data_IF_775169585285
#
_entry.id   IF_775169585285
#
_cell.length_a   1.000
_cell.length_b   1.000
_cell.length_c   1.000
_cell.angle_alpha   90.00
_cell.angle_beta   90.00
_cell.angle_gamma   90.00
#
_symmetry.space_group_name_H-M   'P 1'
#
loop_
_entity.id
_entity.type
_entity.pdbx_description
1 polymer ?
#
# COMPACT_ATOMS: atom_id res chain seq x y z
N UNK A 1 30.64 47.02 -29.56
CA UNK A 1 29.52 46.17 -29.43
C UNK A 1 29.68 45.21 -29.84
N UNK A 2 30.62 43.85 -29.53
CA UNK A 2 30.45 42.43 -30.05
C UNK A 2 30.12 42.02 -28.65
N UNK A 3 30.87 42.05 -27.84
CA UNK A 3 30.76 41.81 -26.20
C UNK A 3 29.07 41.47 -25.41
N UNK A 4 28.51 42.54 -25.76
CA UNK A 4 27.22 42.60 -25.23
C UNK A 4 26.25 41.54 -26.10
N UNK A 5 26.58 41.46 -27.56
CA UNK A 5 25.82 40.57 -28.39
C UNK A 5 25.97 38.86 -27.61
N UNK A 6 27.22 38.49 -27.48
CA UNK A 6 27.82 37.39 -27.26
C UNK A 6 27.89 37.39 -25.45
N UNK A 7 27.81 38.18 -24.76
CA UNK A 7 27.00 37.52 -23.55
C UNK A 7 25.61 37.15 -23.48
N UNK A 8 24.82 38.01 -24.46
CA UNK A 8 23.57 37.99 -24.50
C UNK A 8 23.05 36.56 -24.98
N UNK A 9 23.76 36.19 -26.09
CA UNK A 9 23.54 34.98 -26.76
C UNK A 9 23.73 33.38 -25.50
N UNK A 10 24.86 33.56 -25.44
CA UNK A 10 25.25 32.81 -24.06
C UNK A 10 24.26 32.89 -22.63
N UNK A 11 23.76 33.70 -22.05
CA UNK A 11 22.81 33.87 -21.59
C UNK A 11 21.57 33.17 -21.82
N UNK A 12 20.94 33.64 -23.21
CA UNK A 12 19.96 32.74 -23.77
C UNK A 12 20.21 31.83 -23.69
N UNK A 13 21.16 31.21 -24.38
CA UNK A 13 21.35 29.24 -24.80
C UNK A 13 21.68 29.09 -23.10
N UNK A 14 21.91 29.07 -22.13
CA UNK A 14 22.07 29.01 -20.54
C UNK A 14 20.90 28.88 -20.06
N UNK A 15 19.84 29.65 -20.36
CA UNK A 15 18.66 30.13 -19.90
C UNK A 15 17.60 28.96 -20.90
N UNK A 16 17.75 28.76 -21.28
CA UNK A 16 17.23 27.44 -22.33
C UNK A 16 17.18 26.21 -22.19
N UNK A 17 18.80 26.01 -21.85
CA UNK A 17 19.34 24.36 -21.45
C UNK A 17 19.21 24.24 -20.62
N UNK A 18 18.88 25.15 -19.09
CA UNK A 18 18.85 24.99 -17.83
C UNK A 18 17.22 24.62 -17.50
N UNK A 19 16.52 25.21 -18.30
CA UNK A 19 15.07 25.12 -18.50
C UNK A 19 14.63 23.38 -18.76
N UNK A 20 15.50 23.12 -19.54
CA UNK A 20 14.90 21.34 -20.42
C UNK A 20 15.82 20.83 -19.62
N UNK A 21 17.22 21.23 -18.80
CA UNK A 21 17.51 19.83 -18.15
C UNK A 21 16.89 19.85 -17.21
N UNK A 22 15.99 20.74 -16.23
CA UNK A 22 15.23 20.69 -14.93
C UNK A 22 13.94 20.29 -15.58
N UNK A 23 13.21 19.79 -16.74
CA UNK A 23 12.15 19.31 -17.40
C UNK A 23 12.88 17.90 -17.16
N UNK A 24 13.76 17.59 -18.38
CA UNK A 24 13.55 16.33 -17.94
C UNK A 24 14.54 15.78 -16.74
N UNK A 25 14.99 16.22 -15.88
CA UNK A 25 14.91 15.71 -14.52
C UNK A 25 13.67 15.73 -13.57
N UNK A 26 12.73 16.36 -13.72
CA UNK A 26 11.42 16.34 -12.86
C UNK A 26 10.40 15.10 -13.69
N UNK A 27 11.05 14.90 -14.96
CA UNK A 27 10.07 13.86 -15.56
C UNK A 27 10.58 12.39 -15.19
N UNK A 28 12.48 12.58 -15.41
CA UNK A 28 13.58 11.66 -14.60
C UNK A 28 12.48 11.00 -12.95
N UNK A 29 12.22 11.84 -12.43
CA UNK A 29 11.81 11.71 -10.78
C UNK A 29 10.58 11.33 -11.14
N UNK A 30 9.37 11.63 -11.69
CA UNK A 30 8.29 11.34 -11.62
C UNK A 30 8.34 10.00 -11.81
N UNK A 31 8.63 9.50 -13.02
CA UNK A 31 8.70 7.99 -13.92
C UNK A 31 9.79 7.40 -12.33
N UNK A 32 10.48 7.55 -11.64
CA UNK A 32 10.63 6.76 -10.56
C UNK A 32 9.57 6.89 -9.24
N UNK A 33 9.16 7.62 -9.32
CA UNK A 33 8.10 7.52 -7.92
C UNK A 33 6.80 6.92 -8.25
N UNK A 34 6.81 6.90 -9.88
CA UNK A 34 5.36 5.49 -10.18
C UNK A 34 6.29 4.35 -10.24
N UNK A 35 7.06 4.30 -10.90
CA UNK A 35 7.55 2.79 -10.29
C UNK A 35 7.86 2.34 -8.91
N UNK A 36 8.32 3.64 -8.19
CA UNK A 36 8.07 2.99 -6.66
C UNK A 36 6.83 2.64 -6.37
N UNK A 37 5.86 3.41 -6.66
CA UNK A 37 4.51 2.70 -6.38
C UNK A 37 3.93 1.84 -7.22
N UNK A 38 4.21 0.96 -8.04
CA UNK A 38 3.70 0.23 -8.68
C UNK A 38 4.29 -1.33 -8.13
N UNK A 39 5.47 -1.21 -7.73
CA UNK A 39 6.44 -2.05 -6.72
C UNK A 39 5.34 -2.05 -5.02
N UNK A 40 5.42 -1.11 -4.39
CA UNK A 40 4.63 -0.47 -3.41
C UNK A 40 3.13 -1.37 -3.25
N UNK A 41 2.40 -1.05 -4.68
CA UNK A 41 1.01 -1.69 -5.01
C UNK A 41 1.23 -3.49 -5.50
N UNK A 42 2.10 -3.96 -6.25
CA UNK A 42 2.44 -5.31 -6.65
C UNK A 42 2.56 -5.97 -5.16
N UNK A 43 3.41 -5.25 -4.13
CA UNK A 43 3.77 -6.12 -3.01
C UNK A 43 2.74 -5.93 -2.40
N UNK A 44 1.59 -4.72 -2.47
CA UNK A 44 0.43 -4.86 -1.29
C UNK A 44 -0.50 -6.38 -1.81
N UNK A 45 -0.84 -5.96 -3.11
CA UNK A 45 -1.60 -6.88 -3.66
C UNK A 45 -1.14 -8.52 -4.00
N UNK A 46 -0.06 -8.60 -3.89
CA UNK A 46 0.02 -10.41 -3.38
C UNK A 46 0.29 -10.65 -1.73
N UNK A 47 0.56 -9.88 -1.23
CA UNK A 47 0.82 -10.03 0.37
C UNK A 47 -0.91 -9.92 0.58
N UNK A 48 -1.67 -9.23 0.04
CA UNK A 48 -3.86 -8.89 0.36
C UNK A 48 -4.23 -10.76 -0.47
N UNK A 49 -4.02 -10.88 -0.77
CA UNK A 49 -4.10 -12.56 -1.71
C UNK A 49 -3.93 -13.62 -0.84
N UNK A 50 -2.41 -13.69 -0.52
CA UNK A 50 -2.01 -15.13 0.74
C UNK A 50 -2.04 -14.22 2.08
N UNK A 51 -2.63 -13.36 2.46
CA UNK A 51 -3.52 -13.30 3.73
C UNK A 51 -4.86 -13.98 3.84
N UNK A 52 -5.39 -13.09 2.61
CA UNK A 52 -7.23 -14.05 2.13
C UNK A 52 -6.91 -15.61 2.64
N UNK A 53 -5.68 -15.81 1.64
CA UNK A 53 -5.12 -17.18 1.64
C UNK A 53 -4.82 -18.30 2.92
N UNK A 54 -4.53 -17.67 3.61
CA UNK A 54 -4.43 -17.99 4.90
C UNK A 54 -5.36 -17.93 5.87
N UNK A 55 -5.81 -16.84 5.63
CA UNK A 55 -7.53 -16.84 6.35
C UNK A 55 -8.84 -17.58 6.13
N UNK A 56 -8.35 -18.21 4.30
CA UNK A 56 -9.50 -19.25 4.23
C UNK A 56 -8.72 -20.69 4.58
N UNK A 57 -7.34 -21.17 5.03
CA UNK A 57 -7.13 -21.84 5.50
C UNK A 57 -6.69 -22.07 6.92
N UNK A 58 -7.57 -21.17 7.64
CA UNK A 58 -7.87 -20.71 9.08
C UNK A 58 -6.73 -21.30 9.94
N UNK A 59 -4.94 -20.71 8.92
CA UNK A 59 -4.10 -20.63 9.96
C UNK A 59 -3.17 -18.97 9.77
N UNK A 60 -4.20 -17.92 9.35
CA UNK A 60 -3.85 -16.58 9.79
C UNK A 60 -4.01 -16.52 11.03
N UNK A 61 -3.16 -15.12 11.83
CA UNK A 61 -3.35 -14.41 13.20
C UNK A 61 -4.38 -13.63 12.74
N UNK A 62 -5.41 -13.19 13.70
CA UNK A 62 -5.89 -11.86 13.47
C UNK A 62 -6.50 -11.10 14.73
N UNK A 63 -6.52 -10.31 14.55
CA UNK A 63 -6.89 -9.39 15.77
C UNK A 63 -8.89 -9.84 16.24
N UNK A 64 -9.06 -9.96 17.50
CA UNK A 64 -10.55 -10.95 17.95
C UNK A 64 -11.35 -9.63 17.39
N UNK A 65 -12.51 -9.69 17.37
CA UNK A 65 -13.53 -8.81 16.76
C UNK A 65 -14.43 -8.51 18.46
N UNK A 66 -13.88 -7.17 18.73
CA UNK A 66 -14.27 -6.38 19.99
C UNK A 66 -15.89 -6.50 20.44
N UNK A 67 -16.49 -6.08 20.89
CA UNK A 67 -17.37 -5.94 21.89
C UNK A 67 -18.40 -4.93 20.68
N UNK A 68 -18.21 -4.31 19.78
CA UNK A 68 -18.40 -3.38 19.02
C UNK A 68 -19.07 -4.22 17.47
N UNK A 69 -19.72 -3.38 16.74
CA UNK A 69 -20.37 -3.68 15.89
C UNK A 69 -20.09 -3.08 14.61
N UNK A 70 -19.16 -1.65 15.18
CA UNK A 70 -18.75 -1.26 14.24
C UNK A 70 -17.14 -1.58 13.26
N UNK A 71 -17.36 -0.99 12.59
CA UNK A 71 -16.11 -1.57 11.25
C UNK A 71 -14.62 -1.27 12.31
N UNK A 72 -13.85 -2.51 12.07
CA UNK A 72 -12.57 -2.40 12.57
C UNK A 72 -11.59 -0.96 11.89
N UNK A 73 -11.04 -0.51 13.11
CA UNK A 73 -9.99 0.64 12.52
C UNK A 73 -8.84 0.68 13.27
N UNK A 74 -8.51 -0.61 13.77
CA UNK A 74 -6.95 -0.57 14.20
C UNK A 74 -6.03 -0.45 13.07
N UNK A 75 -5.97 -1.12 11.78
CA UNK A 75 -5.45 -0.23 10.86
C UNK A 75 -4.93 0.37 10.70
N UNK A 76 -5.75 1.70 11.12
CA UNK A 76 -6.07 3.08 11.31
C UNK A 76 -4.70 4.00 12.52
N UNK A 77 -4.82 3.02 13.10
CA UNK A 77 -3.73 3.64 14.70
C UNK A 77 -2.68 3.31 14.40
N UNK A 78 -1.84 3.86 14.59
CA UNK A 78 0.07 3.72 14.60
C UNK A 78 0.50 2.68 15.48
N UNK A 79 1.59 2.15 14.76
CA UNK A 79 1.95 1.67 13.48
C UNK A 79 1.15 0.26 13.74
N UNK A 80 -0.05 -0.22 13.27
CA UNK A 80 -0.96 -1.26 13.42
C UNK A 80 -0.15 -2.43 12.41
N UNK A 81 0.50 -2.32 11.75
CA UNK A 81 1.62 -3.27 11.26
C UNK A 81 2.80 -3.60 11.78
N UNK A 82 2.93 -2.87 13.25
CA UNK A 82 4.18 -3.53 14.12
C UNK A 82 3.48 -4.41 14.76
N UNK A 83 2.04 -4.48 15.35
CA UNK A 83 1.28 -5.50 16.14
C UNK A 83 1.96 -6.98 15.84
N UNK A 84 1.76 -7.66 17.40
CA UNK A 84 1.85 -8.92 16.60
C UNK A 84 1.26 -9.85 15.68
N UNK A 85 -0.16 -9.55 15.56
CA UNK A 85 -1.09 -10.15 15.06
C UNK A 85 -0.32 -9.50 13.32
N UNK A 86 0.21 -8.73 13.05
CA UNK A 86 0.65 -8.12 11.78
C UNK A 86 1.76 -8.96 11.29
N UNK A 87 1.92 -10.29 10.30
CA UNK A 87 2.35 -10.91 9.49
C UNK A 87 3.12 -10.73 8.53
N UNK A 88 3.98 -10.97 7.64
CA UNK A 88 4.59 -11.04 6.83
C UNK A 88 4.12 -12.46 6.01
N UNK A 89 3.50 -12.54 4.99
CA UNK A 89 3.54 -13.81 4.29
C UNK A 89 4.50 -14.17 3.17
N UNK A 90 5.14 -12.71 2.82
CA UNK A 90 6.73 -12.93 2.25
C UNK A 90 7.61 -12.90 3.11
N UNK A 91 8.68 -13.19 2.86
CA UNK A 91 10.15 -12.92 3.34
C UNK A 91 10.84 -11.47 2.73
N UNK A 92 10.31 -12.00 1.32
CA UNK A 92 10.86 -10.51 0.68
C UNK A 92 9.81 -10.04 -0.64
N UNK A 93 9.79 -9.16 -1.05
CA UNK A 93 9.44 -8.70 -2.35
C UNK A 93 10.50 -8.39 -3.40
N UNK A 94 10.43 -8.83 -4.54
CA UNK A 94 11.62 -8.12 -5.42
C UNK A 94 11.44 -6.41 -5.54
N UNK A 95 13.03 -5.96 -5.09
CA UNK A 95 13.10 -5.00 -5.10
C UNK A 95 12.39 -3.63 -4.07
N UNK A 96 11.28 -4.71 -3.17
CA UNK A 96 11.18 -3.54 -2.06
C UNK A 96 11.97 -3.55 -1.29
N UNK A 97 11.94 -2.36 -0.31
CA UNK A 97 13.09 -1.67 0.86
C UNK A 97 12.32 -2.60 1.87
N UNK A 98 11.08 -2.92 2.16
CA UNK A 98 10.91 -3.79 3.04
C UNK A 98 9.56 -5.12 3.00
N UNK A 99 9.53 -6.12 3.73
CA UNK A 99 8.84 -7.28 3.49
C UNK A 99 7.28 -6.57 3.45
N UNK A 100 5.89 -6.96 2.18
CA UNK A 100 4.83 -6.53 2.92
C UNK A 100 4.25 -7.11 4.24
N UNK A 101 3.47 -6.33 4.58
CA UNK A 101 2.89 -7.07 6.12
C UNK A 101 1.22 -7.09 5.55
N UNK A 102 0.72 -7.72 6.61
CA UNK A 102 -1.28 -7.81 6.10
C UNK A 102 -1.35 -7.80 7.97
N UNK A 103 -2.58 -7.21 8.32
CA UNK A 103 -3.18 -7.10 9.81
C UNK A 103 -4.43 -7.31 8.80
N UNK A 104 -5.21 -8.56 9.53
CA UNK A 104 -6.54 -9.48 9.75
C UNK A 104 -7.64 -8.92 11.19
N UNK A 105 -8.66 -8.26 11.13
CA UNK A 105 -9.27 -7.49 11.82
C UNK A 105 -10.50 -8.22 11.37
N UNK A 106 -11.11 -9.09 12.45
CA UNK A 106 -12.52 -9.82 12.66
C UNK A 106 -13.79 -8.80 13.16
N UNK A 107 -14.48 -8.97 12.76
CA UNK A 107 -16.07 -8.11 13.13
C UNK A 107 -17.21 -9.04 13.03
N UNK A 108 -17.81 -8.52 13.90
CA UNK A 108 -19.17 -8.72 13.84
C UNK A 108 -20.32 -8.40 13.15
N UNK A 109 -21.16 -8.72 12.00
CA UNK A 109 -22.37 -8.07 11.32
C UNK A 109 -23.24 -8.38 11.91
N UNK A 110 -24.36 -7.72 11.66
CA UNK A 110 -25.57 -8.22 12.59
C UNK A 110 -26.75 -8.59 11.47
N UNK A 111 -26.44 -9.35 10.67
CA UNK A 111 -26.88 -9.87 9.70
C UNK A 111 -26.60 -11.09 8.84
N UNK A 112 -27.79 -11.76 8.02
CA UNK A 112 -28.33 -12.93 8.71
C UNK A 112 -27.84 -14.51 8.83
N UNK A 113 -26.95 -14.62 8.11
CA UNK A 113 -26.04 -16.17 8.08
C UNK A 113 -25.24 -15.85 9.40
N UNK A 114 -24.68 -16.67 10.28
CA UNK A 114 -23.78 -16.82 11.34
C UNK A 114 -22.03 -16.28 10.83
N UNK A 115 -22.26 -15.70 10.04
CA UNK A 115 -20.53 -15.56 9.06
C UNK A 115 -19.74 -14.16 9.95
N UNK A 116 -18.48 -14.69 9.72
CA UNK A 116 -17.56 -13.65 11.01
C UNK A 116 -17.21 -13.05 9.64
N UNK A 117 -17.45 -11.98 10.14
CA UNK A 117 -16.26 -10.69 8.36
C UNK A 117 -15.49 -10.57 9.16
N UNK A 118 -14.15 -10.25 7.80
CA UNK A 118 -12.82 -9.72 8.39
C UNK A 118 -12.22 -8.48 7.60
N UNK A 119 -11.59 -7.62 7.84
CA UNK A 119 -10.94 -6.58 7.19
C UNK A 119 -9.51 -7.03 7.27
N UNK A 120 -9.09 -7.29 5.66
CA UNK A 120 -7.74 -7.61 5.56
C UNK A 120 -7.35 -6.17 5.07
N UNK A 121 -6.24 -6.00 5.73
CA UNK A 121 -5.52 -4.54 5.45
C UNK A 121 -4.03 -5.44 4.78
N UNK A 122 -3.46 -4.99 3.75
CA UNK A 122 -2.35 -5.31 3.34
C UNK A 122 -1.39 -3.87 3.46
N UNK A 123 0.18 -3.65 3.84
CA UNK A 123 1.10 -2.60 2.83
C UNK A 123 1.91 -3.20 2.39
N UNK A 124 2.20 -2.57 0.78
CA UNK A 124 3.32 -2.95 0.21
C UNK A 124 4.78 -1.91 0.18
N UNK A 125 5.85 -1.95 0.26
CA UNK A 125 6.42 -0.89 0.32
C UNK A 125 7.58 -1.17 -1.04
N UNK A 126 7.70 0.48 -1.73
CA UNK A 126 8.48 0.15 -2.63
C UNK A 126 10.15 -0.01 -2.84
N UNK A 127 11.20 0.19 -3.72
CA UNK A 127 12.12 0.38 -3.57
C UNK A 127 12.46 1.24 -2.52
N UNK A 128 11.58 2.33 -2.41
CA UNK A 128 11.92 3.35 -1.17
C UNK A 128 11.20 3.38 -0.24
N UNK A 129 11.73 3.51 1.10
CA UNK A 129 10.45 2.99 2.71
C UNK A 129 9.82 4.69 2.67
N UNK A 130 9.84 5.39 1.31
CA UNK A 130 8.76 6.50 1.18
C UNK A 130 7.66 6.01 0.80
N UNK A 131 8.16 5.13 -0.16
CA UNK A 131 6.78 4.60 -1.11
C UNK A 131 6.31 3.49 -0.61
N UNK A 132 4.78 3.81 0.24
CA UNK A 132 4.22 2.54 0.59
C UNK A 132 2.93 2.84 0.05
N UNK A 133 1.94 1.46 -0.06
CA UNK A 133 0.61 1.86 -0.75
C UNK A 133 0.07 0.55 0.41
N UNK A 134 -1.13 0.61 0.87
CA UNK A 134 -2.17 0.32 1.70
C UNK A 134 -3.32 -0.81 0.60
N UNK A 135 -3.43 -1.63 1.11
CA UNK A 135 -4.64 -1.94 0.19
C UNK A 135 -6.02 -3.11 1.45
N UNK A 136 -7.06 -2.62 1.38
CA UNK A 136 -8.15 -3.16 1.61
C UNK A 136 -9.35 -4.43 1.28
N UNK A 137 -9.15 -5.56 1.65
CA UNK A 137 -10.46 -6.45 1.53
C UNK A 137 -11.64 -6.45 1.96
N UNK A 138 -12.48 -6.64 2.51
CA UNK A 138 -13.53 -6.71 3.18
C UNK A 138 -13.63 -8.71 2.85
N UNK A 139 -13.70 -9.87 3.80
CA UNK A 139 -14.33 -10.83 3.85
C UNK A 139 -15.21 -11.59 4.52
N UNK A 140 -16.32 -11.63 3.98
CA UNK A 140 -17.46 -12.79 4.85
C UNK A 140 -17.15 -14.01 4.68
N UNK A 141 -17.00 -14.76 6.09
CA UNK A 141 -16.78 -16.79 6.13
C UNK A 141 -17.86 -16.55 7.10
N UNK A 142 -18.25 -18.44 6.27
CA UNK A 142 -19.35 -18.99 7.13
C UNK A 142 -19.41 -20.32 7.21
N UNK A 143 -19.13 -21.51 8.18
CA UNK A 143 -18.45 -22.65 8.39
C UNK A 143 -17.16 -22.77 7.65
N UNK A 144 -15.64 -22.03 7.82
CA UNK A 144 -14.99 -22.20 7.00
C UNK A 144 -14.95 -21.64 5.98
N UNK A 145 -15.56 -20.96 4.82
CA UNK A 145 -15.71 -21.22 3.31
C UNK A 145 -16.01 -19.54 3.84
N UNK A 146 -15.47 -18.85 2.33
CA UNK A 146 -15.60 -17.76 1.93
C UNK A 146 -17.25 -17.48 1.45
N UNK A 147 -17.99 -16.44 1.78
CA UNK A 147 -18.93 -16.78 1.29
C UNK A 147 -19.52 -15.02 0.49
N UNK A 148 -18.30 -14.29 0.65
CA UNK A 148 -18.36 -12.89 0.05
C UNK A 148 -17.33 -12.27 0.02
N UNK A 149 -16.49 -11.92 -0.79
CA UNK A 149 -15.13 -11.00 -0.69
C UNK A 149 -15.15 -9.72 -1.64
N UNK A 150 -15.02 -8.62 -0.58
CA UNK A 150 -15.31 -7.36 -1.53
C UNK A 150 -14.11 -6.06 -1.44
N UNK A 151 -14.04 -6.05 -2.54
CA UNK A 151 -12.83 -4.77 -2.91
C UNK A 151 -13.43 -3.70 -2.11
N UNK A 152 -12.41 -2.72 -1.08
CA UNK A 152 -12.79 -1.84 -0.46
C UNK A 152 -12.15 -0.75 -1.20
N UNK A 153 -11.17 -0.62 -1.13
CA UNK A 153 -9.93 0.63 -1.49
C UNK A 153 -8.43 0.31 -1.42
N UNK A 154 -7.75 1.20 -2.41
CA UNK A 154 -6.42 1.79 -1.69
C UNK A 154 -6.62 2.58 -0.53
N UNK A 155 -6.51 1.96 0.43
CA UNK A 155 -6.49 2.74 1.79
C UNK A 155 -4.97 3.80 2.00
N UNK A 156 -5.37 4.93 2.23
CA UNK A 156 -4.88 6.12 2.54
C UNK A 156 -3.91 6.01 3.45
N UNK A 157 -2.18 6.11 3.49
CA UNK A 157 -1.53 5.80 4.37
C UNK A 157 -1.88 6.56 5.91
N UNK A 158 -2.18 5.72 7.08
CA UNK A 158 -2.89 5.76 7.90
C UNK A 158 -2.16 7.53 8.63
N UNK A 159 -2.77 8.39 8.91
CA UNK A 159 -1.47 9.50 9.59
C UNK A 159 -1.16 9.39 10.94
#
# INVERSE_FOLDING_TARGET
MALPAVVAVGAAIAALTGTWFESALTEARRTRALSDRLIAFHAADAALAACVERLRQGSAPYLGAGLSHAEPDAWRRMPALDMPEAFTPFAAWPVAAQPARCLIEAWHIARPAAGRAYLVTARGVGAHASSAVWLQMQVVMHDGRIVAQRWRRVAAQPR
#
